data_IF_105502300998
#
_entry.id   IF_105502300998
#
_cell.length_a   1.000
_cell.length_b   1.000
_cell.length_c   1.000
_cell.angle_alpha   90.00
_cell.angle_beta   90.00
_cell.angle_gamma   90.00
#
_symmetry.space_group_name_H-M   'P 1'
#
loop_
_entity.id
_entity.type
_entity.pdbx_description
1 polymer ?
#
# COMPACT_ATOMS: atom_id res chain seq x y z
N UNK A 1 -0.56 7.96 -23.31
CA UNK A 1 -1.63 7.53 -21.87
C UNK A 1 -1.91 8.63 -21.10
N UNK A 2 -3.49 8.70 -20.48
CA UNK A 2 -3.49 9.57 -19.55
C UNK A 2 -3.18 8.51 -18.08
N UNK A 3 -2.73 9.07 -16.81
CA UNK A 3 -3.36 8.43 -15.54
C UNK A 3 -4.05 9.23 -14.78
N UNK A 4 -5.16 8.77 -14.11
CA UNK A 4 -5.87 9.68 -13.14
C UNK A 4 -5.96 9.13 -11.79
N UNK A 5 -4.98 10.07 -10.69
CA UNK A 5 -4.82 9.46 -9.49
C UNK A 5 -6.38 9.85 -8.72
N UNK A 6 -6.40 9.08 -7.72
CA UNK A 6 -7.53 9.08 -6.60
C UNK A 6 -7.11 10.21 -5.92
N UNK A 7 -6.28 10.73 -5.81
CA UNK A 7 -5.61 11.16 -4.40
C UNK A 7 -4.39 12.09 -4.82
N UNK A 8 -3.63 12.70 -3.47
CA UNK A 8 -3.02 13.70 -3.90
C UNK A 8 -1.63 12.71 -4.20
N UNK A 9 -0.71 13.42 -4.48
CA UNK A 9 0.81 13.15 -4.77
C UNK A 9 1.53 12.39 -3.66
N UNK A 10 1.20 13.72 -2.58
CA UNK A 10 1.26 13.42 -1.05
C UNK A 10 0.76 12.22 -0.39
N UNK A 11 -0.76 11.45 -1.12
CA UNK A 11 -0.85 10.67 -0.35
C UNK A 11 -0.14 9.13 -0.99
N UNK A 12 0.40 8.36 0.46
CA UNK A 12 1.00 7.32 -0.59
C UNK A 12 0.28 6.12 -1.29
N UNK A 13 -0.51 5.96 -0.86
CA UNK A 13 -1.54 5.20 -2.46
C UNK A 13 -1.33 5.63 -3.85
N UNK A 14 -1.81 7.36 -4.13
CA UNK A 14 -1.48 7.53 -5.66
C UNK A 14 0.20 7.74 -5.23
N UNK A 15 0.98 8.11 -4.58
CA UNK A 15 2.07 8.39 -4.84
C UNK A 15 2.55 7.20 -5.25
N UNK A 16 2.88 6.07 -4.81
CA UNK A 16 3.19 4.99 -5.53
C UNK A 16 2.72 4.46 -6.85
N UNK A 17 1.27 3.99 -6.61
CA UNK A 17 0.31 3.24 -8.03
C UNK A 17 -0.23 4.30 -9.08
N UNK A 18 0.08 5.77 -8.80
CA UNK A 18 -0.09 6.10 -10.17
C UNK A 18 0.98 7.53 -10.31
N UNK A 19 2.02 8.36 -9.49
CA UNK A 19 3.03 9.03 -9.54
C UNK A 19 4.27 8.02 -9.82
N UNK A 20 4.50 7.39 -9.25
CA UNK A 20 5.35 6.81 -9.72
C UNK A 20 5.76 6.08 -10.49
N UNK A 21 4.66 5.11 -10.90
CA UNK A 21 4.08 4.35 -11.72
C UNK A 21 3.96 4.78 -13.10
N UNK A 22 3.72 5.94 -13.58
CA UNK A 22 3.88 7.58 -14.38
C UNK A 22 5.60 7.76 -14.64
N UNK A 23 6.39 7.23 -13.78
CA UNK A 23 7.40 7.92 -14.58
C UNK A 23 8.23 6.59 -14.68
N UNK A 24 8.11 5.19 -14.54
CA UNK A 24 8.89 4.33 -15.08
C UNK A 24 8.07 3.95 -16.19
N UNK A 25 6.52 4.35 -16.25
CA UNK A 25 6.12 3.48 -17.63
C UNK A 25 6.48 4.92 -18.60
N UNK A 26 7.07 5.99 -18.31
CA UNK A 26 8.24 7.39 -19.56
C UNK A 26 9.15 6.53 -19.49
N UNK A 27 10.01 5.73 -18.77
CA UNK A 27 11.01 4.99 -18.97
C UNK A 27 11.01 3.64 -20.25
N UNK A 28 9.47 3.38 -19.97
CA UNK A 28 9.27 2.17 -20.59
C UNK A 28 8.84 1.90 -21.82
N UNK A 29 8.67 3.71 -22.77
CA UNK A 29 8.10 4.29 -23.69
C UNK A 29 6.94 5.12 -23.88
N UNK A 30 5.99 4.68 -22.53
CA UNK A 30 5.02 5.67 -22.58
C UNK A 30 5.02 7.33 -22.83
N UNK A 31 4.52 7.71 -23.39
CA UNK A 31 3.80 9.25 -23.54
C UNK A 31 2.97 9.35 -21.90
N UNK A 32 3.25 9.70 -21.06
CA UNK A 32 2.63 9.47 -19.76
C UNK A 32 2.03 11.01 -19.34
N UNK A 33 0.95 11.03 -19.00
CA UNK A 33 0.43 12.34 -18.51
C UNK A 33 0.04 12.34 -16.93
N UNK A 34 -0.07 12.72 -16.09
CA UNK A 34 -0.80 12.53 -14.89
C UNK A 34 -2.02 13.74 -14.56
N UNK A 35 -3.08 13.40 -14.65
CA UNK A 35 -4.05 14.40 -14.83
C UNK A 35 -4.38 14.77 -13.64
N UNK A 36 -4.26 16.21 -13.49
CA UNK A 36 -4.31 16.84 -11.80
C UNK A 36 -5.58 16.42 -11.01
N UNK A 37 -5.68 16.27 -10.15
CA UNK A 37 -6.96 15.78 -9.71
C UNK A 37 -7.73 16.68 -9.41
N UNK A 38 -7.31 17.90 -8.76
CA UNK A 38 -8.44 19.14 -8.73
C UNK A 38 -9.13 19.63 -10.04
N UNK A 39 -8.59 19.32 -11.05
CA UNK A 39 -9.41 19.39 -12.10
C UNK A 39 -11.31 19.06 -11.99
N UNK A 40 -11.84 19.52 -12.33
CA UNK A 40 -13.57 19.59 -12.68
C UNK A 40 -13.63 19.15 -14.30
N UNK A 41 -14.56 18.30 -14.38
CA UNK A 41 -14.86 17.15 -15.69
C UNK A 41 -14.59 18.20 -16.76
N UNK A 42 -15.15 19.14 -17.16
CA UNK A 42 -15.19 19.65 -18.14
C UNK A 42 -13.46 20.21 -18.80
N UNK A 43 -12.64 20.58 -17.72
CA UNK A 43 -11.04 20.49 -17.77
C UNK A 43 -10.46 19.22 -18.05
N UNK A 44 -10.67 17.63 -17.38
CA UNK A 44 -10.13 16.89 -17.68
C UNK A 44 -10.81 16.50 -18.83
N UNK A 45 -11.97 17.07 -19.13
CA UNK A 45 -12.44 16.19 -20.98
C UNK A 45 -11.70 17.44 -21.70
N UNK A 46 -11.36 18.38 -21.49
CA UNK A 46 -10.22 19.04 -22.25
C UNK A 46 -8.75 18.54 -22.04
N UNK A 47 -8.37 18.33 -21.09
CA UNK A 47 -7.59 17.52 -20.86
C UNK A 47 -6.84 16.31 -22.29
N UNK A 48 -8.23 15.42 -22.12
CA UNK A 48 -8.04 14.24 -23.16
C UNK A 48 -7.89 15.14 -24.61
N UNK A 49 -8.75 15.72 -24.72
CA UNK A 49 -8.61 16.10 -26.04
C UNK A 49 -7.60 17.16 -26.70
N UNK A 50 -6.82 17.12 -25.62
CA UNK A 50 -5.55 17.83 -26.28
C UNK A 50 -4.69 16.97 -25.98
N UNK A 51 -4.38 15.73 -25.22
CA UNK A 51 -3.16 14.65 -25.33
C UNK A 51 -3.62 13.45 -25.75
N UNK A 52 -4.92 13.60 -26.03
CA UNK A 52 -5.79 12.33 -27.26
C UNK A 52 -5.22 10.85 -26.85
N UNK A 53 -5.22 10.77 -25.29
CA UNK A 53 -4.78 9.52 -24.74
C UNK A 53 -5.26 7.72 -25.82
N UNK A 54 -4.67 7.06 -26.08
CA UNK A 54 -5.16 5.44 -26.16
C UNK A 54 -5.79 5.15 -25.43
N UNK A 55 -4.87 5.07 -23.84
CA UNK A 55 -5.75 4.62 -22.73
C UNK A 55 -5.59 5.25 -21.63
N UNK A 56 -6.60 5.31 -20.69
CA UNK A 56 -6.68 5.86 -19.52
C UNK A 56 -6.15 4.64 -18.35
N UNK A 57 -5.31 4.97 -17.09
CA UNK A 57 -4.78 4.22 -15.83
C UNK A 57 -5.53 5.18 -14.70
N UNK A 58 -6.86 4.75 -14.48
CA UNK A 58 -7.74 5.55 -13.10
C UNK A 58 -7.83 4.59 -12.20
N UNK A 59 -7.39 5.26 -10.95
CA UNK A 59 -6.72 4.84 -9.84
C UNK A 59 -7.98 5.18 -8.53
N UNK A 60 -8.55 3.80 -7.89
CA UNK A 60 -9.58 4.45 -6.79
C UNK A 60 -10.92 5.15 -7.49
N UNK A 61 -12.14 4.78 -7.32
CA UNK A 61 -13.54 5.31 -7.33
C UNK A 61 -13.62 6.22 -6.42
N UNK A 62 -13.02 6.58 -5.27
CA UNK A 62 -13.31 7.60 -4.19
C UNK A 62 -13.36 8.55 -5.25
N UNK A 63 -12.88 8.58 -5.68
CA UNK A 63 -12.83 10.65 -6.89
C UNK A 63 -14.09 10.27 -7.72
N UNK A 64 -14.92 11.54 -7.25
CA UNK A 64 -16.48 11.83 -8.06
C UNK A 64 -16.15 11.33 -9.29
N UNK A 65 -15.51 11.96 -9.87
CA UNK A 65 -14.86 11.81 -11.70
C UNK A 65 -14.07 10.89 -12.07
N UNK A 66 -13.62 10.00 -11.17
CA UNK A 66 -13.07 8.73 -11.73
C UNK A 66 -13.73 8.16 -11.60
N UNK A 67 -14.54 7.48 -12.96
CA UNK A 67 -15.55 6.92 -13.54
C UNK A 67 -15.49 6.86 -15.02
N UNK A 68 -15.07 5.50 -15.15
CA UNK A 68 -15.10 5.60 -16.96
C UNK A 68 -16.01 6.00 -17.75
N UNK A 69 -17.67 5.87 -17.33
CA UNK A 69 -18.37 6.29 -18.55
C UNK A 69 -18.31 7.82 -18.45
N UNK A 70 -17.32 8.71 -17.66
CA UNK A 70 -17.11 9.76 -18.32
C UNK A 70 -16.25 9.96 -19.42
N UNK A 71 -15.52 8.69 -19.71
CA UNK A 71 -14.17 8.49 -20.66
C UNK A 71 -15.00 7.44 -21.73
N UNK A 72 -15.94 7.21 -22.39
CA UNK A 72 -16.57 5.91 -22.42
C UNK A 72 -15.96 5.75 -24.24
N UNK A 73 -14.90 6.40 -24.64
CA UNK A 73 -14.50 6.32 -26.06
C UNK A 73 -13.00 5.85 -25.84
N UNK A 74 -12.61 5.98 -24.92
CA UNK A 74 -11.05 5.68 -24.48
C UNK A 74 -11.03 4.26 -23.47
N UNK A 75 -10.00 2.82 -24.18
CA UNK A 75 -10.13 2.10 -22.68
C UNK A 75 -9.61 2.57 -21.59
N UNK A 76 -10.20 2.29 -20.43
CA UNK A 76 -9.39 2.28 -19.42
C UNK A 76 -9.32 1.54 -18.79
N UNK A 77 -8.28 1.10 -17.83
CA UNK A 77 -7.63 0.06 -16.54
C UNK A 77 -7.78 0.69 -15.38
N UNK A 78 -8.40 -0.17 -14.86
CA UNK A 78 -9.06 0.43 -13.63
C UNK A 78 -7.91 -0.07 -12.50
N UNK A 79 -7.04 0.77 -11.60
CA UNK A 79 -6.24 0.70 -10.47
C UNK A 79 -7.31 0.65 -8.94
N UNK A 80 -7.49 -0.51 -8.47
CA UNK A 80 -7.94 -0.40 -7.45
C UNK A 80 -7.09 -1.23 -6.04
N UNK A 81 -6.38 -0.70 -5.10
CA UNK A 81 -5.20 -0.89 -3.97
C UNK A 81 -6.09 -1.17 -2.29
N UNK A 82 -6.87 -0.80 -1.86
CA UNK A 82 -8.13 -0.73 -1.42
C UNK A 82 -9.40 -1.58 -1.19
N UNK A 83 -9.90 -1.77 -0.06
CA UNK A 83 -11.40 -2.78 0.04
C UNK A 83 -12.66 -2.11 -0.15
N UNK A 84 -12.57 -0.61 -0.90
CA UNK A 84 -13.46 0.44 -0.31
C UNK A 84 -14.32 0.07 -0.57
N UNK A 85 -14.95 -1.64 -1.47
CA UNK A 85 -15.90 -1.80 -1.52
C UNK A 85 -17.17 -1.85 -0.43
N UNK A 86 -16.00 -2.73 0.62
CA UNK A 86 -16.78 -2.75 1.96
C UNK A 86 -17.27 -1.65 2.37
N UNK A 87 -17.49 -0.42 1.89
CA UNK A 87 -18.02 0.79 2.77
C UNK A 87 -19.22 1.14 1.22
N UNK A 88 -20.38 0.98 1.74
CA UNK A 88 -21.60 1.11 1.01
C UNK A 88 -21.75 2.48 0.06
N UNK A 89 -21.37 3.74 0.43
CA UNK A 89 -20.94 5.00 -0.04
C UNK A 89 -20.15 4.74 -1.65
N UNK A 90 -18.96 3.65 -1.35
CA UNK A 90 -18.30 3.35 -2.49
C UNK A 90 -18.47 2.51 -3.55
N UNK A 91 -18.80 1.64 -2.51
CA UNK A 91 -19.46 0.25 -3.26
C UNK A 91 -19.88 0.17 -5.18
N UNK A 92 -21.02 1.11 -5.46
CA UNK A 92 -22.08 0.79 -6.23
C UNK A 92 -20.81 1.31 -7.37
N UNK A 93 -20.07 2.38 -6.90
CA UNK A 93 -19.11 3.53 -7.52
C UNK A 93 -17.88 2.59 -8.06
N UNK A 94 -17.59 2.04 -7.18
CA UNK A 94 -16.55 0.75 -7.51
C UNK A 94 -17.21 -0.40 -8.22
N UNK A 95 -18.09 -1.12 -8.43
CA UNK A 95 -19.06 -2.31 -9.18
C UNK A 95 -18.96 -1.19 -10.68
N UNK A 96 -19.50 0.06 -10.89
CA UNK A 96 -19.52 0.66 -11.70
C UNK A 96 -18.03 0.74 -12.62
N UNK A 97 -17.06 1.05 -11.84
CA UNK A 97 -16.02 1.39 -12.19
C UNK A 97 -15.37 -0.45 -12.62
N UNK A 98 -15.53 -1.01 -12.06
CA UNK A 98 -14.72 -2.78 -12.32
C UNK A 98 -15.87 -2.83 -13.72
N UNK A 99 -17.04 -3.10 -13.80
CA UNK A 99 -17.81 -3.53 -15.00
C UNK A 99 -17.34 -2.77 -16.34
N UNK A 100 -17.08 -1.42 -16.61
CA UNK A 100 -16.99 -0.41 -17.30
C UNK A 100 -15.53 -0.32 -17.84
N UNK A 101 -14.52 -0.96 -16.62
CA UNK A 101 -12.96 -1.18 -17.32
C UNK A 101 -12.54 -1.93 -18.23
N UNK A 102 -12.08 -1.66 -19.29
CA UNK A 102 -11.07 -2.86 -19.84
C UNK A 102 -10.00 -3.89 -19.62
N UNK A 103 -10.01 -3.19 -18.13
CA UNK A 103 -8.78 -4.52 -17.87
C UNK A 103 -9.19 -3.61 -16.13
N UNK A 104 -8.57 -4.62 -14.83
CA UNK A 104 -8.26 -4.40 -13.73
C UNK A 104 -7.49 -5.08 -12.92
N UNK A 105 -6.87 -3.99 -12.73
CA UNK A 105 -5.61 -4.25 -11.62
C UNK A 105 -5.85 -3.86 -10.28
N UNK A 106 -5.76 -5.32 -9.56
CA UNK A 106 -6.32 -5.76 -8.13
C UNK A 106 -4.50 -5.38 -7.59
N UNK A 107 -4.84 -4.55 -6.23
CA UNK A 107 -3.70 -4.50 -5.53
C UNK A 107 -3.45 -6.10 -4.44
N UNK A 108 -4.61 -6.75 -4.04
CA UNK A 108 -4.19 -7.95 -3.72
C UNK A 108 -5.12 -9.29 -4.03
N UNK A 109 -4.84 -10.45 -3.92
CA UNK A 109 -6.05 -11.56 -4.11
C UNK A 109 -7.03 -11.03 -3.72
N UNK A 110 -7.32 -10.82 -2.91
CA UNK A 110 -8.84 -10.57 -2.13
C UNK A 110 -9.42 -9.15 -2.49
N UNK A 111 -9.22 -8.18 -3.27
CA UNK A 111 -9.36 -7.87 -4.12
C UNK A 111 -9.72 -7.86 -5.51
N UNK A 112 -8.77 -8.88 -6.27
CA UNK A 112 -9.06 -9.04 -7.58
C UNK A 112 -10.18 -10.30 -7.52
N UNK A 113 -10.72 -11.36 -6.11
CA UNK A 113 -11.44 -12.18 -6.12
C UNK A 113 -12.94 -11.39 -6.09
N UNK A 114 -12.65 -10.08 -5.30
CA UNK A 114 -14.38 -8.98 -5.50
C UNK A 114 -14.43 -8.71 -6.86
N UNK A 115 -13.06 -8.25 -8.14
CA UNK A 115 -13.42 -7.70 -9.06
C UNK A 115 -13.59 -9.06 -9.94
N UNK A 116 -13.37 -9.95 -9.85
CA UNK A 116 -13.75 -10.90 -11.15
C UNK A 116 -15.43 -11.36 -10.90
N UNK A 117 -16.02 -10.88 -9.97
CA UNK A 117 -17.33 -10.93 -9.97
C UNK A 117 -17.94 -10.04 -11.36
N UNK A 118 -17.22 -9.50 -11.68
CA UNK A 118 -18.02 -8.30 -12.42
C UNK A 118 -16.74 -7.99 -13.74
N UNK A 119 -15.86 -8.84 -13.90
CA UNK A 119 -14.86 -8.48 -14.80
C UNK A 119 -14.09 -9.98 -15.33
N UNK A 120 -13.79 -10.15 -16.06
CA UNK A 120 -12.90 -11.43 -16.12
C UNK A 120 -11.44 -10.79 -16.76
N UNK A 121 -11.10 -9.81 -16.81
CA UNK A 121 -9.54 -9.45 -17.28
C UNK A 121 -9.09 -8.72 -15.97
N UNK A 122 -8.81 -9.74 -14.64
CA UNK A 122 -8.28 -8.96 -13.31
C UNK A 122 -7.45 -9.27 -13.10
N UNK A 123 -6.28 -8.74 -13.42
CA UNK A 123 -4.93 -9.29 -12.78
C UNK A 123 -4.23 -8.52 -11.36
N UNK A 124 -3.41 -9.19 -10.42
CA UNK A 124 -3.43 -8.95 -9.16
C UNK A 124 -1.76 -7.72 -9.39
N UNK A 125 -1.39 -7.21 -9.34
CA UNK A 125 -0.45 -6.05 -9.27
C UNK A 125 -0.22 -5.06 -7.68
N UNK A 126 0.63 -5.88 -6.59
CA UNK A 126 0.85 -5.20 -5.65
C UNK A 126 1.32 -3.99 -5.39
N UNK A 127 1.46 -3.37 -4.94
CA UNK A 127 1.94 -1.95 -4.80
C UNK A 127 3.54 -2.38 -4.62
N UNK A 128 4.08 -1.28 -6.06
CA UNK A 128 5.46 -1.49 -5.65
C UNK A 128 6.33 -0.18 -4.73
N UNK A 129 7.62 -0.07 -4.11
CA UNK A 129 8.02 0.99 -3.67
C UNK A 129 9.14 1.20 -4.70
N UNK A 130 9.74 2.48 -4.90
CA UNK A 130 11.36 3.03 -5.16
C UNK A 130 12.56 2.27 -4.54
N UNK A 131 13.28 1.64 -5.17
CA UNK A 131 14.51 1.67 -4.01
C UNK A 131 15.37 2.33 -4.01
N UNK A 132 15.14 3.05 -2.35
CA UNK A 132 16.03 3.49 -1.77
C UNK A 132 16.99 3.21 -1.49
N UNK A 133 18.52 3.93 -1.34
CA UNK A 133 19.63 4.02 -1.13
C UNK A 133 19.51 3.07 0.43
N UNK A 134 20.60 1.72 0.78
CA UNK A 134 20.63 1.32 1.65
C UNK A 134 20.38 2.31 2.87
N UNK A 135 19.77 1.50 4.18
CA UNK A 135 20.20 2.25 5.71
C UNK A 135 21.79 2.77 5.76
N UNK A 136 21.97 3.77 6.55
CA UNK A 136 23.22 4.32 6.71
C UNK A 136 23.40 3.54 8.33
N UNK A 137 22.64 3.63 8.83
CA UNK A 137 22.46 3.26 10.55
C UNK A 137 22.86 1.62 10.46
N UNK A 138 23.57 0.95 11.03
CA UNK A 138 23.80 -0.84 11.14
C UNK A 138 22.73 -0.57 12.10
N UNK A 139 22.13 -2.13 12.00
CA UNK A 139 21.28 -2.81 13.17
C UNK A 139 21.39 -2.51 14.56
N UNK A 140 22.78 -3.06 14.60
CA UNK A 140 23.61 -2.61 16.14
C UNK A 140 23.20 -1.13 16.91
N UNK A 141 23.15 0.06 16.17
CA UNK A 141 23.25 1.12 16.60
C UNK A 141 21.60 1.66 16.50
N UNK A 142 20.19 0.72 16.18
CA UNK A 142 19.26 1.26 16.21
C UNK A 142 19.41 1.46 17.75
N UNK A 143 17.96 2.59 18.00
CA UNK A 143 16.79 2.01 19.20
C UNK A 143 16.26 0.93 19.24
N UNK A 144 15.77 0.51 20.56
CA UNK A 144 14.90 -0.72 20.58
C UNK A 144 13.50 0.62 20.50
N UNK A 145 13.05 0.99 19.28
CA UNK A 145 11.77 1.14 18.95
C UNK A 145 11.18 0.13 17.82
N UNK A 146 9.78 0.31 18.83
CA UNK A 146 8.85 -0.65 17.87
C UNK A 146 8.18 0.40 16.98
N UNK A 147 7.45 0.07 16.40
CA UNK A 147 6.58 1.58 14.69
C UNK A 147 5.80 0.56 14.43
N UNK A 148 4.44 0.90 14.57
CA UNK A 148 3.21 1.04 14.03
C UNK A 148 2.75 2.22 12.90
N UNK A 149 2.58 2.45 11.70
CA UNK A 149 1.81 3.13 11.14
C UNK A 149 0.44 2.85 11.05
N UNK A 150 -0.44 3.56 12.10
CA UNK A 150 -1.65 3.31 11.94
C UNK A 150 -2.48 4.39 11.57
N UNK A 151 -2.69 4.94 10.22
CA UNK A 151 -3.10 5.94 9.84
C UNK A 151 -4.53 6.68 9.84
N UNK A 152 -5.73 5.68 10.23
CA UNK A 152 -7.22 5.86 10.39
C UNK A 152 -7.25 5.03 11.81
N UNK A 153 -7.20 5.31 13.27
CA UNK A 153 -7.24 4.78 14.03
C UNK A 153 -8.90 4.05 14.16
N UNK A 154 -9.97 4.35 13.40
CA UNK A 154 -10.89 3.85 13.04
C UNK A 154 -11.48 2.58 12.33
N UNK A 155 -10.41 2.56 11.59
CA UNK A 155 -10.15 1.60 10.56
C UNK A 155 -9.24 0.40 11.12
N UNK A 156 -8.70 0.67 12.83
CA UNK A 156 -7.46 -0.12 13.22
C UNK A 156 -8.10 -0.40 14.71
N UNK A 157 -8.97 -0.41 14.67
CA UNK A 157 -9.34 -1.35 16.41
C UNK A 157 -9.45 -1.85 16.75
N UNK A 158 -9.58 -3.24 15.57
CA UNK A 158 -9.02 -4.71 16.27
C UNK A 158 -7.61 -5.23 16.26
N UNK A 159 -6.89 -4.27 15.52
CA UNK A 159 -5.37 -4.38 15.23
C UNK A 159 -5.16 -3.75 17.12
N UNK A 160 -5.46 -2.70 16.95
CA UNK A 160 -5.39 -1.62 18.07
C UNK A 160 -5.01 -3.00 19.47
N UNK A 161 -6.20 -3.18 19.57
CA UNK A 161 -6.96 -4.46 20.84
C UNK A 161 -5.59 -5.73 21.12
N UNK A 162 -5.42 -6.12 19.46
CA UNK A 162 -4.32 -7.08 19.49
C UNK A 162 -3.19 -6.46 20.02
N UNK A 163 -2.37 -5.45 18.86
CA UNK A 163 -1.02 -4.82 19.90
C UNK A 163 -1.36 -4.88 21.40
N UNK A 164 -2.24 -4.02 21.96
CA UNK A 164 -2.25 -4.06 23.57
C UNK A 164 -2.11 -4.98 24.15
N UNK A 165 -2.12 -6.28 23.43
CA UNK A 165 -2.59 -7.44 24.51
C UNK A 165 -0.43 -7.74 24.08
N UNK A 166 -0.50 -7.70 22.77
CA UNK A 166 0.78 -8.01 22.72
C UNK A 166 2.09 -7.31 23.64
N UNK A 167 2.03 -5.84 23.53
CA UNK A 167 2.81 -4.98 24.37
C UNK A 167 2.77 -5.47 25.58
N UNK A 168 1.62 -5.46 26.40
CA UNK A 168 1.29 -6.34 27.50
C UNK A 168 1.97 -6.95 27.90
N UNK A 169 1.86 -8.05 27.24
CA UNK A 169 3.15 -9.39 27.27
C UNK A 169 4.79 -9.10 26.95
N UNK A 170 5.04 -8.41 26.30
CA UNK A 170 5.75 -7.81 25.67
C UNK A 170 6.72 -7.31 27.38
N UNK A 171 5.76 -6.51 27.92
CA UNK A 171 6.83 -5.79 29.05
C UNK A 171 6.79 -6.59 30.01
N UNK A 172 5.94 -7.75 30.22
CA UNK A 172 6.78 -8.81 31.03
C UNK A 172 8.18 -9.52 30.51
N UNK A 173 8.95 -9.16 29.88
CA UNK A 173 9.57 -9.51 28.95
C UNK A 173 11.17 -8.56 29.27
N UNK A 174 10.47 -7.60 28.70
CA UNK A 174 11.48 -6.22 28.87
C UNK A 174 10.57 -4.97 29.05
N UNK A 175 11.39 -4.23 29.49
CA UNK A 175 10.34 -3.03 29.50
C UNK A 175 11.44 -1.98 28.60
N UNK A 176 12.23 -2.16 28.56
CA UNK A 176 13.58 -1.20 27.66
C UNK A 176 13.24 -1.14 26.01
N UNK A 177 11.80 -0.34 25.86
CA UNK A 177 11.66 -0.16 24.43
C UNK A 177 10.76 1.02 24.38
N UNK A 178 10.59 1.62 23.40
CA UNK A 178 9.90 2.66 23.15
C UNK A 178 8.59 2.48 21.52
N UNK A 179 7.55 2.48 21.48
CA UNK A 179 6.59 2.32 20.82
C UNK A 179 6.10 3.44 20.07
N UNK A 180 6.61 3.50 18.47
CA UNK A 180 6.75 4.83 17.92
C UNK A 180 5.29 4.72 16.90
N UNK A 181 4.01 5.52 17.19
CA UNK A 181 3.20 5.35 15.88
C UNK A 181 3.26 6.74 15.43
N UNK A 182 2.78 6.40 14.46
CA UNK A 182 2.37 7.50 13.22
C UNK A 182 0.67 7.41 12.64
N UNK A 183 0.67 8.32 13.63
CA UNK A 183 -0.94 8.42 13.47
C UNK A 183 -1.31 9.93 14.09
N UNK A 184 -0.46 10.36 14.19
CA UNK A 184 -0.71 12.24 14.44
C UNK A 184 -1.07 13.33 13.65
N UNK A 185 -2.61 13.54 13.12
CA UNK A 185 -2.57 14.43 12.81
C UNK A 185 -2.95 16.00 13.78
N UNK A 186 -2.81 16.14 14.92
CA UNK A 186 -3.17 16.81 15.69
C UNK A 186 -5.03 16.99 16.28
N UNK A 187 -5.26 15.94 16.08
CA UNK A 187 -6.69 15.85 16.43
C UNK A 187 -6.63 15.28 18.10
N UNK A 188 -7.92 15.27 18.43
CA UNK A 188 -8.07 14.81 19.68
C UNK A 188 -8.38 13.01 19.87
N UNK A 189 -8.93 12.71 18.46
CA UNK A 189 -8.97 11.53 18.36
C UNK A 189 -7.65 10.63 18.02
N UNK A 190 -6.27 11.08 17.43
CA UNK A 190 -5.07 10.34 17.62
C UNK A 190 -4.65 10.25 19.12
N UNK A 191 -4.90 11.23 19.55
CA UNK A 191 -4.05 11.45 21.31
C UNK A 191 -4.99 10.58 21.95
N UNK A 192 -6.25 10.44 21.93
CA UNK A 192 -7.18 9.19 22.48
C UNK A 192 -6.50 7.89 21.92
N UNK A 193 -6.62 7.83 21.21
CA UNK A 193 -5.64 6.32 20.46
C UNK A 193 -4.53 6.08 21.08
N UNK A 194 -3.10 6.85 20.94
CA UNK A 194 -1.73 6.72 21.52
C UNK A 194 -2.02 7.01 22.96
N UNK A 195 -2.65 7.58 23.95
CA UNK A 195 -3.24 7.26 25.37
C UNK A 195 -3.86 5.76 25.86
N UNK A 196 -4.06 5.05 24.84
CA UNK A 196 -4.52 3.74 25.15
C UNK A 196 -3.54 2.54 25.68
N UNK A 197 -2.22 3.15 24.46
CA UNK A 197 -0.97 1.86 24.82
C UNK A 197 -0.13 2.91 26.19
N UNK A 198 -0.16 4.26 26.28
CA UNK A 198 0.80 4.87 27.68
C UNK A 198 -0.35 4.15 28.90
N UNK A 199 -1.53 3.91 29.07
CA UNK A 199 -2.02 3.72 29.84
C UNK A 199 -1.99 2.06 30.42
N UNK A 200 -1.16 1.29 29.32
CA UNK A 200 -0.37 0.36 30.05
C UNK A 200 0.86 0.07 30.20
N UNK A 201 1.56 1.69 30.94
CA UNK A 201 2.84 1.84 31.16
C UNK A 201 3.91 1.95 29.98
N UNK A 202 3.23 1.71 28.36
CA UNK A 202 4.42 2.02 27.78
C UNK A 202 4.96 3.55 27.15
N UNK A 203 6.71 3.38 26.52
CA UNK A 203 7.05 5.16 25.96
C UNK A 203 6.20 5.22 25.04
N UNK A 204 5.15 5.78 25.02
CA UNK A 204 4.80 6.60 23.43
C UNK A 204 5.10 7.32 22.70
N UNK A 205 6.43 7.21 21.25
CA UNK A 205 6.31 8.34 20.68
C UNK A 205 5.05 8.64 19.38
N UNK A 206 4.46 9.45 19.30
CA UNK A 206 3.48 10.09 18.05
C UNK A 206 4.20 10.59 17.03
N UNK A 207 4.35 10.28 15.94
CA UNK A 207 4.51 11.94 14.45
C UNK A 207 3.42 11.62 13.51
N UNK A 208 3.37 12.28 13.26
CA UNK A 208 2.25 13.11 12.23
C UNK A 208 2.51 12.16 10.69
N UNK A 209 1.83 11.68 9.84
CA UNK A 209 1.71 11.63 8.61
C UNK A 209 2.78 12.31 8.10
N UNK A 210 3.86 11.41 7.08
CA UNK A 210 4.51 12.14 6.70
C UNK A 210 4.39 11.86 4.93
N UNK A 211 5.08 11.96 4.31
CA UNK A 211 5.53 12.04 2.92
C UNK A 211 6.24 10.23 2.97
N UNK A 212 6.20 9.67 1.69
CA UNK A 212 6.39 8.12 1.66
C UNK A 212 7.75 8.14 1.43
N UNK A 213 8.82 9.17 1.27
CA UNK A 213 10.03 9.25 0.99
C UNK A 213 10.51 9.69 2.61
N UNK A 214 9.86 10.31 3.40
CA UNK A 214 10.20 11.30 4.38
C UNK A 214 9.78 9.88 5.39
N UNK A 215 8.66 9.17 5.60
CA UNK A 215 8.28 8.25 6.56
C UNK A 215 9.39 7.32 6.23
N UNK A 216 9.61 6.52 5.15
CA UNK A 216 11.21 5.71 5.27
C UNK A 216 12.67 6.01 5.36
N UNK A 217 12.60 7.28 5.55
CA UNK A 217 14.07 7.66 5.83
C UNK A 217 13.83 7.97 7.56
N UNK A 218 12.52 8.09 8.03
CA UNK A 218 12.12 8.59 9.75
C UNK A 218 12.20 7.14 10.00
N UNK A 219 12.49 5.89 9.27
CA UNK A 219 12.71 4.66 10.34
C UNK A 219 14.04 4.35 10.56
N UNK A 220 14.81 5.37 10.51
CA UNK A 220 16.11 5.16 10.73
C UNK A 220 16.67 4.58 11.92
N UNK A 221 16.15 5.02 13.13
CA UNK A 221 16.59 4.34 14.51
C UNK A 221 15.26 2.62 14.97
N UNK A 222 14.33 2.45 13.51
CA UNK A 222 13.51 1.81 14.34
C UNK A 222 13.71 0.55 14.02
N UNK A 223 13.66 -0.50 15.12
CA UNK A 223 14.60 -1.66 15.31
C UNK A 223 13.39 -2.84 14.74
N UNK A 224 12.27 -2.56 14.94
CA UNK A 224 11.01 -3.51 14.68
C UNK A 224 9.76 -2.78 14.17
N UNK A 225 9.64 -3.30 12.88
CA UNK A 225 8.37 -2.92 12.63
C UNK A 225 7.14 -3.63 12.50
N UNK A 226 6.01 -3.02 12.69
CA UNK A 226 4.84 -4.11 13.26
C UNK A 226 3.70 -3.86 12.07
N UNK A 227 3.28 -5.00 11.64
CA UNK A 227 2.05 -4.54 10.14
C UNK A 227 0.86 -5.75 10.93
N UNK A 228 0.10 -5.70 12.20
CA UNK A 228 -0.56 -6.49 12.30
C UNK A 228 -2.22 -6.75 11.71
N UNK A 229 -2.49 -7.33 10.98
CA UNK A 229 -3.44 -7.29 10.15
C UNK A 229 -4.86 -8.78 11.13
N UNK A 230 -5.79 -8.45 11.90
CA UNK A 230 -6.66 -8.85 12.84
C UNK A 230 -8.12 -8.74 11.68
N UNK A 231 -8.22 -7.36 11.31
CA UNK A 231 -10.04 -7.78 10.59
C UNK A 231 -10.00 -8.10 9.29
N UNK A 232 -9.98 -9.36 9.13
CA UNK A 232 -9.97 -10.14 7.75
C UNK A 232 -11.14 -9.73 7.04
N UNK A 233 -12.63 -10.00 7.46
CA UNK A 233 -13.93 -9.69 7.08
C UNK A 233 -14.28 -8.32 6.94
N UNK A 234 -12.78 -7.16 7.43
CA UNK A 234 -12.76 -5.67 7.30
C UNK A 234 -12.31 -5.35 6.52
N UNK A 235 -11.93 -3.95 5.95
CA UNK A 235 -10.50 -3.22 5.97
C UNK A 235 -8.96 -3.95 5.35
N UNK A 236 -8.87 -4.61 6.53
CA UNK A 236 -7.56 -5.43 6.60
C UNK A 236 -7.41 -6.52 5.63
N UNK A 237 -8.31 -7.24 5.75
CA UNK A 237 -8.72 -8.17 4.36
C UNK A 237 -8.76 -8.07 3.18
N UNK A 238 -8.45 -7.08 2.42
CA UNK A 238 -8.09 -6.49 1.39
C UNK A 238 -6.80 -5.54 1.52
N UNK A 239 -6.02 -5.32 1.97
CA UNK A 239 -4.89 -4.15 2.35
C UNK A 239 -3.80 -4.79 0.98
N UNK A 240 -2.99 -3.72 0.89
CA UNK A 240 -1.53 -3.94 -0.07
C UNK A 240 -0.35 -3.87 0.87
N UNK A 241 0.40 -3.66 0.56
CA UNK A 241 1.62 -3.67 1.43
C UNK A 241 1.93 -2.46 1.54
N UNK A 242 1.18 -1.45 1.15
CA UNK A 242 1.94 0.02 1.46
C UNK A 242 3.18 0.27 2.59
N UNK A 243 2.55 -0.18 3.69
CA UNK A 243 3.64 0.45 5.04
C UNK A 243 4.38 -0.95 5.16
N UNK A 244 4.18 -2.02 5.06
CA UNK A 244 5.30 -3.71 4.76
C UNK A 244 6.40 -2.41 4.06
N UNK A 245 6.26 -2.00 2.94
CA UNK A 245 7.44 -2.01 1.86
C UNK A 245 8.06 -0.43 2.42
N UNK A 246 7.48 0.23 2.99
CA UNK A 246 8.29 1.01 4.11
C UNK A 246 9.76 0.60 5.23
N UNK A 247 8.92 -0.38 5.63
CA UNK A 247 9.94 -1.19 6.54
C UNK A 247 11.29 -1.67 6.19
N UNK A 248 10.54 -2.81 4.83
CA UNK A 248 11.61 -3.45 3.85
C UNK A 248 12.55 -2.27 3.39
N UNK A 249 11.90 -1.38 3.00
CA UNK A 249 12.71 -0.31 2.31
C UNK A 249 13.59 0.48 3.41
N UNK A 250 13.35 0.86 4.51
CA UNK A 250 14.14 1.21 5.28
C UNK A 250 14.90 -0.27 6.43
N UNK A 251 14.86 -1.14 5.92
CA UNK A 251 15.91 -1.98 6.19
C UNK A 251 15.34 -2.24 7.58
N UNK A 252 14.30 -2.28 7.81
CA UNK A 252 13.80 -2.86 9.34
C UNK A 252 12.91 -3.98 9.32
N UNK A 253 13.43 -5.30 10.30
CA UNK A 253 12.35 -6.27 10.35
C UNK A 253 11.13 -6.27 10.51
N UNK A 254 10.53 -6.81 10.08
CA UNK A 254 9.04 -6.89 10.17
C UNK A 254 8.25 -8.14 10.92
N UNK A 255 7.34 -8.67 11.51
CA UNK A 255 6.36 -8.99 12.09
C UNK A 255 5.31 -8.72 11.49
N UNK A 256 4.51 -9.49 11.14
CA UNK A 256 3.15 -9.56 10.35
C UNK A 256 2.31 -10.68 10.66
N UNK A 257 1.04 -10.79 10.64
CA UNK A 257 0.13 -12.38 10.34
C UNK A 257 0.31 -12.76 8.96
N UNK A 258 0.10 -14.40 9.07
CA UNK A 258 0.06 -15.23 8.31
C UNK A 258 -0.60 -14.66 7.14
N UNK A 259 -1.66 -14.14 7.02
CA UNK A 259 -2.93 -14.16 6.04
C UNK A 259 -2.81 -12.97 4.63
N UNK A 260 -3.59 -12.69 4.00
CA UNK A 260 -4.05 -12.29 2.94
C UNK A 260 -2.62 -12.50 2.07
N UNK A 261 -1.89 -11.66 1.46
CA UNK A 261 -0.98 -11.91 0.57
C UNK A 261 0.41 -12.14 1.60
N UNK A 262 0.63 -11.50 2.63
CA UNK A 262 1.72 -12.20 2.96
C UNK A 262 2.86 -13.21 3.12
N UNK A 263 1.91 -14.22 3.11
CA UNK A 263 2.94 -15.53 2.93
C UNK A 263 3.51 -15.75 1.30
N UNK A 264 3.05 -14.74 0.48
CA UNK A 264 3.89 -15.01 -0.65
C UNK A 264 5.48 -14.45 -0.29
N UNK A 265 5.36 -13.46 0.37
CA UNK A 265 6.73 -12.18 0.34
C UNK A 265 7.17 -12.76 1.58
N UNK A 266 6.77 -13.21 2.31
CA UNK A 266 7.43 -13.22 4.50
C UNK A 266 7.60 -14.99 4.12
N UNK A 267 9.01 -15.45 4.87
CA UNK A 267 8.90 -16.48 5.79
C UNK A 267 9.43 -16.55 6.43
N UNK A 268 9.13 -16.78 7.44
CA UNK A 268 9.48 -17.08 9.01
C UNK A 268 10.43 -16.94 9.30
N UNK A 269 11.62 -16.32 10.18
CA UNK A 269 13.00 -16.47 10.32
C UNK A 269 13.39 -16.28 9.63
N UNK A 270 13.13 -15.85 7.82
CA UNK A 270 14.61 -15.61 6.61
C UNK A 270 14.19 -14.14 6.37
N UNK A 271 12.85 -13.71 6.01
CA UNK A 271 13.02 -12.42 6.09
C UNK A 271 11.81 -11.21 6.45
N UNK A 272 11.72 -11.91 7.31
CA UNK A 272 10.82 -11.25 8.31
C UNK A 272 10.03 -12.46 9.54
N UNK A 273 9.28 -12.15 10.25
CA UNK A 273 8.26 -12.66 10.96
C UNK A 273 7.18 -12.66 11.04
N UNK A 274 6.49 -13.93 10.47
CA UNK A 274 4.52 -14.41 10.38
C UNK A 274 4.13 -15.09 11.72
N UNK A 275 3.73 -14.56 13.05
CA UNK A 275 2.85 -14.69 14.16
C UNK A 275 1.61 -14.56 14.16
N UNK A 276 0.96 -15.14 14.94
CA UNK A 276 -0.56 -15.65 15.47
C UNK A 276 -0.79 -14.90 16.33
N UNK A 277 -0.89 -15.44 17.35
CA UNK A 277 -0.93 -14.89 18.21
C UNK A 277 -0.30 -14.19 19.29
N UNK A 278 -0.66 -13.08 20.24
CA UNK A 278 -0.65 -12.78 21.12
C UNK A 278 1.07 -12.03 21.66
N UNK A 279 0.90 -13.72 22.19
CA UNK A 279 2.52 -14.66 22.64
C UNK A 279 3.44 -14.39 21.97
N UNK A 280 3.26 -15.34 20.76
CA UNK A 280 3.97 -15.62 19.38
C UNK A 280 4.67 -14.57 19.31
N UNK A 281 4.04 -12.96 19.02
CA UNK A 281 3.95 -11.66 18.60
C UNK A 281 5.47 -11.22 19.88
N UNK A 282 5.09 -11.14 20.88
CA UNK A 282 5.67 -10.67 21.95
C UNK A 282 6.86 -11.22 22.32
N UNK A 283 6.69 -12.67 21.84
CA UNK A 283 8.20 -13.68 21.98
C UNK A 283 9.28 -12.99 20.67
N UNK A 284 8.76 -12.79 19.53
CA UNK A 284 9.37 -12.80 18.33
C UNK A 284 10.21 -11.33 18.54
N UNK A 285 9.13 -10.15 19.14
CA UNK A 285 9.59 -8.91 19.46
C UNK A 285 10.55 -9.03 20.28
N UNK A 286 10.79 -9.70 21.71
CA UNK A 286 11.77 -9.48 21.90
C UNK A 286 13.32 -10.24 22.02
N UNK A 287 12.54 -10.97 21.24
CA UNK A 287 13.73 -12.05 19.87
C UNK A 287 14.73 -10.91 19.46
N UNK A 288 13.91 -10.10 18.90
CA UNK A 288 14.34 -9.02 17.33
C UNK A 288 15.29 -7.79 18.17
N UNK A 289 14.46 -7.29 19.23
CA UNK A 289 15.54 -6.52 20.25
C UNK A 289 16.44 -6.67 20.75
N UNK A 290 17.13 -8.02 21.30
CA UNK A 290 17.89 -8.56 21.54
C UNK A 290 18.57 -8.86 20.44
N UNK A 291 18.39 -9.27 19.39
CA UNK A 291 19.50 -9.63 18.34
C UNK A 291 19.27 -8.81 17.17
N UNK A 292 20.46 -7.47 17.31
CA UNK A 292 21.11 -7.32 16.23
C UNK A 292 21.59 -7.63 14.80
N UNK A 293 22.04 -9.09 15.12
CA UNK A 293 22.51 -9.90 13.88
C UNK A 293 21.35 -10.74 13.87
N UNK A 294 20.42 -10.18 13.96
CA UNK A 294 19.01 -11.11 13.14
C UNK A 294 18.35 -10.35 12.46
N UNK A 295 18.03 -8.75 13.55
CA UNK A 295 17.36 -7.73 12.62
C UNK A 295 18.45 -7.63 11.05
N UNK A 296 19.65 -7.40 11.32
CA UNK A 296 20.33 -7.31 10.12
C UNK A 296 19.90 -8.28 8.54
N UNK A 297 20.03 -10.13 9.22
CA UNK A 297 19.85 -10.62 8.13
C UNK A 297 18.64 -10.95 7.44
N UNK A 298 17.90 -10.30 8.51
CA UNK A 298 16.65 -10.31 7.95
C UNK A 298 15.89 -8.77 7.49
N UNK A 299 16.86 -7.84 7.53
CA UNK A 299 16.48 -6.56 6.60
C UNK A 299 17.41 -6.73 5.61
N UNK A 300 18.22 -7.66 5.21
CA UNK A 300 19.01 -7.52 4.12
C UNK A 300 18.32 -8.75 3.26
N UNK A 301 17.65 -9.86 3.84
CA UNK A 301 17.05 -10.72 2.82
C UNK A 301 15.24 -10.19 2.69
N UNK A 302 14.50 -9.08 3.25
CA UNK A 302 13.59 -8.51 3.30
C UNK A 302 14.13 -7.40 1.90
N UNK A 303 14.85 -6.57 1.91
CA UNK A 303 15.28 -5.84 0.95
C UNK A 303 15.78 -6.66 -0.54
N UNK A 304 16.11 -7.64 -0.18
CA UNK A 304 16.51 -8.49 -1.54
C UNK A 304 15.21 -8.92 -2.16
N UNK A 305 13.85 -9.36 -1.61
CA UNK A 305 12.18 -9.87 -1.80
C UNK A 305 11.93 -8.32 -2.63
N UNK A 306 12.31 -6.99 -1.69
CA UNK A 306 11.76 -5.80 -2.13
C UNK A 306 12.52 -5.49 -3.67
N UNK A 307 13.48 -5.58 -4.12
CA UNK A 307 14.15 -5.51 -5.19
C UNK A 307 13.75 -6.02 -5.95
N UNK A 308 13.80 -7.41 -6.28
CA UNK A 308 13.39 -8.21 -7.24
C UNK A 308 11.66 -8.37 -7.27
N UNK A 309 10.82 -7.71 -6.34
CA UNK A 309 9.69 -8.47 -6.37
C UNK A 309 8.40 -7.68 -6.51
N UNK A 310 9.12 -6.17 -5.71
CA UNK A 310 8.13 -5.33 -5.01
C UNK A 310 8.72 -3.45 -4.98
N UNK A 311 9.61 -3.77 -6.49
CA UNK A 311 10.06 -2.29 -6.65
C UNK A 311 8.61 -1.83 -7.51
N UNK A 312 8.99 -0.80 -7.84
CA UNK A 312 8.57 0.45 -8.44
C UNK A 312 8.68 -0.36 -10.07
N UNK A 313 9.66 -0.46 -10.12
CA UNK A 313 9.72 -0.92 -11.54
C UNK A 313 9.56 -1.81 -12.45
N UNK A 314 9.23 -3.09 -11.17
CA UNK A 314 8.50 -4.14 -11.78
C UNK A 314 7.01 -4.18 -11.77
N UNK A 315 6.19 -3.10 -10.55
CA UNK A 315 5.13 -3.09 -10.53
C UNK A 315 4.30 -2.19 -12.10
N UNK A 316 5.32 -1.43 -12.22
CA UNK A 316 4.94 -0.88 -13.83
C UNK A 316 5.53 -1.85 -14.92
N UNK A 317 6.43 -2.74 -14.70
CA UNK A 317 6.67 -3.58 -15.84
C UNK A 317 4.97 -4.70 -15.76
N UNK A 318 4.76 -4.76 -14.65
CA UNK A 318 3.26 -5.24 -14.65
C UNK A 318 2.32 -4.79 -15.73
N UNK A 319 1.93 -3.68 -14.92
CA UNK A 319 0.99 -2.27 -15.24
C UNK A 319 0.95 -2.00 -17.12
N UNK A 320 2.45 -1.78 -17.43
CA UNK A 320 2.34 -1.91 -19.02
C UNK A 320 2.11 -3.27 -19.81
N UNK A 321 2.22 -4.74 -19.64
CA UNK A 321 1.62 -5.41 -20.11
C UNK A 321 0.38 -5.58 -19.74
N UNK A 322 -0.47 -5.10 -18.92
CA UNK A 322 -1.97 -4.58 -18.52
C UNK A 322 -2.28 -3.95 -19.85
N UNK A 323 -1.42 -2.68 -19.77
CA UNK A 323 -1.91 -1.52 -20.77
C UNK A 323 -2.11 -1.78 -22.35
N UNK A 324 -0.75 -2.26 -22.16
CA UNK A 324 -0.80 -2.84 -23.95
C UNK A 324 -2.04 -3.50 -24.45
N UNK A 325 -2.32 -5.20 -23.37
CA UNK A 325 -3.04 -5.79 -23.23
C UNK A 325 -4.82 -5.45 -23.59
N UNK A 326 -5.16 -4.24 -23.10
CA UNK A 326 -6.32 -3.40 -22.76
C UNK A 326 -6.29 -2.74 -24.19
N UNK A 327 -4.99 -2.40 -24.64
CA UNK A 327 -4.95 -1.63 -26.36
C UNK A 327 -5.21 -2.70 -27.44
N UNK A 328 -4.68 -3.71 -27.53
CA UNK A 328 -4.94 -4.60 -28.55
C UNK A 328 -6.39 -5.17 -28.48
N UNK A 329 -7.13 -5.62 -27.41
CA UNK A 329 -8.57 -5.51 -27.18
C UNK A 329 -9.51 -4.55 -27.79
N UNK A 330 -9.26 -3.29 -27.54
CA UNK A 330 -9.79 -2.51 -28.22
C UNK A 330 -9.60 -2.01 -29.78
N UNK A 331 -8.62 -2.29 -30.08
CA UNK A 331 -8.44 -2.66 -31.50
C UNK A 331 -9.06 -3.29 -32.07
N UNK A 332 -9.25 -4.78 -31.60
CA UNK A 332 -10.31 -5.74 -32.36
C UNK A 332 -11.46 -5.86 -32.26
N UNK A 333 -11.97 -4.90 -31.22
CA UNK A 333 -13.31 -4.61 -31.47
C UNK A 333 -14.14 -4.14 -32.34
N UNK A 334 -15.32 -4.69 -33.02
CA UNK A 334 -15.76 -4.19 -34.13
C UNK A 334 -16.10 -2.37 -34.25
N UNK A 335 -16.97 -1.86 -32.98
CA UNK A 335 -16.21 -0.55 -32.91
C UNK A 335 -15.23 0.25 -33.30
N UNK A 336 -14.18 0.33 -33.36
CA UNK A 336 -12.83 0.06 -34.00
C UNK A 336 -12.77 0.23 -35.25
N UNK A 337 -13.46 -0.57 -36.14
CA UNK A 337 -13.35 -0.85 -37.64
C UNK A 337 -14.25 -0.15 -38.42
N UNK A 338 -15.52 0.86 -37.87
CA UNK A 338 -16.34 1.84 -38.13
C UNK A 338 -15.66 3.08 -38.62
N UNK A 339 -14.75 2.98 -37.54
CA UNK A 339 -14.10 4.89 -37.64
C UNK A 339 -12.47 4.47 -38.49
N UNK A 340 -12.28 3.70 -39.04
CA UNK A 340 -11.53 3.57 -40.14
C UNK A 340 -11.68 3.11 -41.35
#
# INVERSE_FOLDING_TARGET
>A
MVLMPGETQADGASNLRVYRIADELKRLGWNAYVCPRHLRLRQRLRVIGVVRPNVILMQMARHPLNRPRFYSDIPVVFDIDDADYLEDRHRANIVEAVERSAAIIAGSRAIAGFCRKYNDDVEVVWTGTPVFPSPSRPQSRRKHIISWAALLPSHCAKEAEFLLRVLELLLERTAEFQFLLYCDDGTGAYRAFADRFRAIGIDVMTRPRLEYAEFVRSLEDVAVGLAPLVDLEGFSGGKSFGKVLAYMAAGVPIVTHPVVDHPLFFRSGENGYMATTPKEWAAVIAQLLDSPEERQRLAERARAELEDRLSTAEAARRVDKILRRALAKAHESPRARIAA
#
